data_IF_555587391761
#
_entry.id   IF_555587391761
#
_cell.length_a   1.000
_cell.length_b   1.000
_cell.length_c   1.000
_cell.angle_alpha   90.00
_cell.angle_beta   90.00
_cell.angle_gamma   90.00
#
_symmetry.space_group_name_H-M   'P 1'
#
loop_
_entity.id
_entity.type
_entity.pdbx_description
1 polymer ?
#
# COMPACT_ATOMS: atom_id res chain seq x y z
N UNK A 1 -19.41 0.84 -10.27
CA UNK A 1 -18.67 1.65 -9.82
C UNK A 1 -18.83 3.09 -10.54
N UNK A 2 -18.01 3.03 -11.88
CA UNK A 2 -18.37 4.59 -12.73
C UNK A 2 -20.05 4.73 -13.41
N UNK A 3 -20.63 3.25 -13.57
CA UNK A 3 -22.05 3.31 -13.94
C UNK A 3 -22.74 3.90 -12.58
N UNK A 4 -22.64 3.75 -11.87
CA UNK A 4 -23.20 3.98 -10.35
C UNK A 4 -22.85 6.04 -10.13
N UNK A 5 -21.69 5.75 -10.54
CA UNK A 5 -21.23 7.61 -10.16
C UNK A 5 -22.41 8.71 -11.25
N UNK A 6 -22.36 7.96 -12.43
CA UNK A 6 -22.98 8.68 -13.49
C UNK A 6 -24.19 8.77 -13.98
N UNK A 7 -24.96 7.49 -12.99
CA UNK A 7 -26.35 7.03 -12.51
C UNK A 7 -26.68 8.31 -11.24
N UNK A 8 -26.02 8.60 -10.83
CA UNK A 8 -26.37 9.63 -9.17
C UNK A 8 -26.16 10.37 -9.84
N UNK A 9 -25.08 11.02 -10.56
CA UNK A 9 -25.10 12.46 -11.11
C UNK A 9 -25.94 13.11 -11.85
N UNK A 10 -26.60 11.82 -13.07
CA UNK A 10 -27.55 12.01 -13.81
C UNK A 10 -29.15 12.40 -13.02
N UNK A 11 -29.35 11.06 -11.68
CA UNK A 11 -30.57 11.44 -10.85
C UNK A 11 -30.56 13.09 -10.38
N UNK A 12 -29.34 13.80 -9.92
CA UNK A 12 -29.41 15.10 -9.11
C UNK A 12 -29.65 15.32 -10.22
N UNK A 13 -29.00 16.11 -11.69
CA UNK A 13 -29.42 17.27 -12.93
C UNK A 13 -30.81 16.83 -12.89
N UNK A 14 -31.01 15.61 -12.84
CA UNK A 14 -32.75 15.36 -13.21
C UNK A 14 -33.59 16.07 -12.02
N UNK A 15 -33.34 15.97 -10.89
CA UNK A 15 -33.95 16.49 -10.00
C UNK A 15 -33.95 18.14 -9.95
N UNK A 16 -32.53 18.82 -10.25
CA UNK A 16 -32.31 19.90 -10.46
C UNK A 16 -33.05 20.86 -11.70
N UNK A 17 -33.27 19.84 -12.25
CA UNK A 17 -33.99 20.18 -13.86
C UNK A 17 -35.51 20.31 -14.15
N UNK A 18 -35.90 19.39 -13.15
CA UNK A 18 -37.23 18.92 -13.06
C UNK A 18 -38.44 20.38 -13.02
N UNK A 19 -38.99 20.89 -13.70
CA UNK A 19 -40.25 21.95 -13.72
C UNK A 19 -40.57 22.03 -12.46
N UNK A 20 -40.50 22.51 -11.72
CA UNK A 20 -41.41 23.18 -10.28
C UNK A 20 -42.86 22.88 -10.83
N UNK A 21 -44.50 22.02 -10.35
CA UNK A 21 -45.41 21.91 -10.45
C UNK A 21 -46.16 23.26 -9.96
N UNK A 22 -46.80 23.55 -10.63
CA UNK A 22 -47.72 24.82 -10.15
C UNK A 22 -48.59 24.74 -8.91
N UNK A 23 -48.73 23.49 -8.53
CA UNK A 23 -49.21 23.25 -7.11
C UNK A 23 -48.49 22.52 -6.49
N UNK A 24 -46.96 22.54 -6.50
CA UNK A 24 -46.24 21.92 -5.57
C UNK A 24 -46.67 22.26 -4.27
N UNK A 25 -46.74 21.00 -3.29
CA UNK A 25 -46.74 21.48 -1.49
C UNK A 25 -45.73 21.72 -1.50
N UNK A 26 -45.69 22.16 -0.40
CA UNK A 26 -44.13 22.17 0.39
C UNK A 26 -43.28 20.94 0.82
N UNK A 27 -44.30 19.96 0.91
CA UNK A 27 -43.82 18.63 1.58
C UNK A 27 -43.24 18.06 0.15
N UNK A 28 -43.78 18.55 -1.16
CA UNK A 28 -43.19 17.56 -2.33
C UNK A 28 -42.04 18.54 -2.38
N UNK A 29 -41.51 20.04 -2.09
CA UNK A 29 -40.55 21.04 -2.22
C UNK A 29 -39.46 19.79 -0.97
N UNK A 30 -39.58 19.22 0.11
CA UNK A 30 -38.81 18.72 1.23
C UNK A 30 -38.52 17.39 0.89
N UNK A 31 -39.65 16.91 0.41
CA UNK A 31 -39.16 15.38 -0.57
C UNK A 31 -37.85 15.40 -1.56
N UNK A 32 -37.91 16.61 -2.56
CA UNK A 32 -37.05 16.82 -3.48
C UNK A 32 -35.63 17.49 -2.95
N UNK A 33 -36.02 18.19 -1.60
CA UNK A 33 -34.64 18.67 -1.05
C UNK A 33 -33.80 17.33 -0.57
N UNK A 34 -34.39 16.48 0.24
CA UNK A 34 -34.02 14.87 1.13
C UNK A 34 -32.91 14.61 -0.31
N UNK A 35 -33.68 13.56 -1.40
CA UNK A 35 -33.61 13.53 -2.67
C UNK A 35 -32.53 13.59 -3.14
N UNK A 36 -32.29 15.23 -3.92
CA UNK A 36 -31.22 15.74 -3.54
C UNK A 36 -29.88 15.39 -2.83
N UNK A 37 -30.20 15.28 -2.08
CA UNK A 37 -29.29 14.82 -0.35
C UNK A 37 -28.54 13.58 -0.34
N UNK A 38 -29.60 12.55 -0.47
CA UNK A 38 -29.36 11.32 -0.62
C UNK A 38 -28.19 11.13 -1.84
N UNK A 39 -29.23 11.66 -2.75
CA UNK A 39 -28.36 11.47 -4.39
C UNK A 39 -26.82 11.90 -4.27
N UNK A 40 -26.36 13.40 -3.35
CA UNK A 40 -25.29 13.68 -3.20
C UNK A 40 -24.08 12.62 -2.45
N UNK A 41 -24.45 12.41 -1.22
CA UNK A 41 -23.65 11.21 -0.64
C UNK A 41 -23.32 10.32 -1.40
N UNK A 42 -24.47 9.83 -1.79
CA UNK A 42 -24.42 8.47 -2.46
C UNK A 42 -23.08 8.92 -3.30
N UNK A 43 -23.17 9.88 -4.31
CA UNK A 43 -22.10 10.31 -5.44
C UNK A 43 -21.09 10.10 -4.80
N UNK A 44 -20.59 10.72 -3.31
CA UNK A 44 -19.75 11.08 -2.40
C UNK A 44 -19.02 9.66 -2.46
N UNK A 45 -19.77 8.83 -1.85
CA UNK A 45 -19.32 7.23 -1.34
C UNK A 45 -19.41 6.46 -2.95
N UNK A 46 -19.81 6.80 -4.06
CA UNK A 46 -19.39 6.14 -5.15
C UNK A 46 -18.03 6.72 -5.79
N UNK A 47 -17.62 7.65 -5.16
CA UNK A 47 -16.37 8.70 -5.79
C UNK A 47 -15.26 7.62 -4.59
N UNK A 48 -15.51 7.83 -3.46
CA UNK A 48 -14.39 7.26 -2.06
C UNK A 48 -14.19 5.76 -2.61
N UNK A 49 -15.73 4.93 -2.93
CA UNK A 49 -14.79 3.16 -3.45
C UNK A 49 -14.15 3.31 -4.64
N UNK A 50 -14.29 4.16 -5.38
CA UNK A 50 -13.52 4.16 -6.89
C UNK A 50 -11.88 4.52 -5.78
N UNK A 51 -11.60 5.48 -5.14
CA UNK A 51 -10.64 5.92 -4.42
C UNK A 51 -9.70 4.68 -3.66
N UNK A 52 -10.82 3.95 -2.98
CA UNK A 52 -10.13 2.62 -2.41
C UNK A 52 -9.66 1.78 -3.31
N UNK A 53 -10.57 1.34 -4.78
CA UNK A 53 -9.98 0.91 -5.64
C UNK A 53 -8.39 0.96 -6.10
N UNK A 54 -8.48 2.43 -6.45
CA UNK A 54 -6.78 2.74 -6.81
C UNK A 54 -5.86 2.45 -5.96
N UNK A 55 -6.17 2.66 -4.67
CA UNK A 55 -5.14 2.66 -3.54
C UNK A 55 -4.76 1.06 -3.65
N UNK A 56 -5.57 0.10 -3.54
CA UNK A 56 -5.71 -1.50 -3.73
C UNK A 56 -5.13 -1.98 -5.13
N UNK A 57 -5.20 -1.03 -5.90
CA UNK A 57 -4.20 -1.51 -7.55
C UNK A 57 -2.83 -0.99 -7.27
N UNK A 58 -2.79 0.22 -6.55
CA UNK A 58 -1.41 0.43 -6.39
C UNK A 58 -0.52 -0.32 -5.22
N UNK A 59 -1.11 -0.79 -4.32
CA UNK A 59 -0.77 -1.80 -3.38
C UNK A 59 -0.32 -2.89 -3.99
N UNK A 60 -1.09 -3.15 -4.78
CA UNK A 60 -0.53 -4.65 -5.74
C UNK A 60 0.08 -4.31 -6.57
N UNK A 61 0.77 -3.25 -7.39
CA UNK A 61 1.71 -2.86 -8.12
C UNK A 61 3.07 -2.59 -6.56
N UNK A 62 2.75 -2.63 -6.29
CA UNK A 62 3.96 -1.59 -5.05
C UNK A 62 4.83 -2.80 -4.57
N UNK A 63 3.73 -3.74 -3.77
CA UNK A 63 3.95 -4.79 -3.23
C UNK A 63 4.18 -6.29 -3.89
N UNK A 64 3.79 -6.31 -5.20
CA UNK A 64 3.60 -7.27 -6.19
C UNK A 64 2.91 -8.87 -5.32
N UNK A 65 3.15 -10.03 -5.77
CA UNK A 65 3.32 -11.08 -5.15
C UNK A 65 3.65 -11.10 -3.88
N UNK A 66 3.52 -11.52 -2.91
CA UNK A 66 4.25 -11.71 -1.75
C UNK A 66 5.77 -12.38 -2.54
N UNK A 67 6.53 -11.73 -1.93
CA UNK A 67 8.02 -12.10 -1.70
C UNK A 67 8.40 -13.23 -2.05
N UNK A 68 9.04 -14.50 -2.18
CA UNK A 68 9.69 -15.21 -1.66
C UNK A 68 10.48 -15.10 -0.68
N UNK A 69 10.43 -16.11 0.47
CA UNK A 69 11.99 -16.02 1.76
C UNK A 69 12.73 -16.57 0.70
N UNK A 70 13.48 -15.03 0.66
CA UNK A 70 14.75 -14.96 -0.13
C UNK A 70 15.18 -13.93 -0.97
N UNK A 71 13.62 -13.34 -1.17
CA UNK A 71 13.94 -11.86 -2.49
C UNK A 71 13.82 -10.76 -1.73
N UNK A 72 15.21 -10.04 -1.63
CA UNK A 72 14.40 -8.92 -1.15
C UNK A 72 16.61 -8.21 -1.70
N UNK A 73 16.45 -6.80 -1.83
CA UNK A 73 17.91 -5.71 -1.67
C UNK A 73 19.10 -6.11 -0.46
N UNK A 74 19.96 -7.42 -0.85
CA UNK A 74 21.05 -6.87 0.41
C UNK A 74 21.24 -8.59 0.96
N UNK A 75 20.38 -9.54 0.17
CA UNK A 75 20.24 -11.29 1.00
C UNK A 75 21.12 -11.96 -0.12
N UNK A 76 22.21 -11.54 -0.46
CA UNK A 76 23.42 -12.63 -0.81
C UNK A 76 24.85 -12.07 -0.65
N UNK A 77 24.48 -10.33 0.34
CA UNK A 77 26.30 -10.07 0.67
C UNK A 77 26.09 -10.01 2.37
N UNK A 78 24.95 -10.42 2.87
CA UNK A 78 25.12 -10.79 4.18
C UNK A 78 25.78 -12.01 4.79
N UNK A 79 25.81 -13.03 3.74
CA UNK A 79 26.78 -14.33 4.05
C UNK A 79 27.88 -14.23 3.90
N UNK A 80 28.01 -13.42 2.39
CA UNK A 80 29.59 -13.22 1.95
C UNK A 80 30.03 -12.50 3.44
N UNK A 81 29.94 -11.16 3.46
CA UNK A 81 29.95 -10.60 4.37
C UNK A 81 30.33 -11.22 5.72
N UNK A 82 29.35 -11.70 6.33
CA UNK A 82 29.49 -12.69 7.15
C UNK A 82 30.85 -13.68 7.60
N UNK A 83 31.20 -14.39 6.41
CA UNK A 83 32.49 -15.26 6.25
C UNK A 83 33.84 -13.99 5.99
N UNK A 84 33.62 -13.08 5.70
CA UNK A 84 34.72 -12.15 4.83
C UNK A 84 35.20 -11.57 6.91
N UNK A 85 34.06 -10.94 7.21
CA UNK A 85 34.40 -11.22 9.03
C UNK A 85 35.08 -11.83 9.56
N UNK A 86 34.44 -13.04 9.24
CA UNK A 86 34.83 -14.31 10.01
C UNK A 86 36.58 -14.36 9.92
N UNK A 87 37.29 -14.48 8.63
CA UNK A 87 38.40 -14.63 8.00
C UNK A 87 38.97 -13.63 8.76
N UNK A 88 38.99 -12.20 8.86
CA UNK A 88 39.73 -11.24 8.97
C UNK A 88 39.70 -11.22 10.78
N UNK A 89 38.65 -11.61 11.68
CA UNK A 89 38.56 -12.20 12.96
C UNK A 89 39.93 -12.86 13.23
N UNK A 90 40.12 -14.04 12.60
CA UNK A 90 40.72 -15.04 12.12
C UNK A 90 42.34 -14.85 12.59
N UNK A 91 42.59 -13.68 10.95
CA UNK A 91 43.60 -13.10 10.91
C UNK A 91 44.23 -12.27 12.02
N UNK A 92 43.17 -11.30 12.42
CA UNK A 92 43.63 -10.49 13.80
C UNK A 92 44.29 -11.34 14.66
N UNK A 93 43.54 -12.44 15.35
CA UNK A 93 43.34 -13.31 16.61
C UNK A 93 45.25 -14.52 16.27
N UNK A 94 45.18 -14.64 15.12
CA UNK A 94 46.70 -15.09 14.65
C UNK A 94 47.92 -13.88 15.13
N UNK A 95 47.14 -12.91 14.35
CA UNK A 95 48.51 -11.87 14.68
C UNK A 95 48.97 -11.26 16.28
N UNK A 96 47.75 -11.30 17.00
CA UNK A 96 47.78 -11.21 18.06
C UNK A 96 48.29 -12.34 19.31
N UNK A 97 48.32 -13.28 18.54
CA UNK A 97 48.87 -14.70 19.35
C UNK A 97 50.20 -15.29 18.55
N UNK A 98 51.15 -14.31 18.49
CA UNK A 98 52.46 -15.29 18.14
C UNK A 98 53.07 -15.89 18.73
N UNK A 99 52.83 -16.48 19.79
CA UNK A 99 53.45 -17.36 21.25
C UNK A 99 53.27 -18.97 20.69
N UNK A 100 51.91 -19.55 20.03
CA UNK A 100 51.75 -20.67 19.55
C UNK A 100 51.98 -21.54 18.27
N UNK A 101 53.31 -20.27 17.77
CA UNK A 101 53.96 -21.50 16.48
C UNK A 101 55.26 -21.66 16.59
N UNK A 102 55.85 -21.39 17.69
CA UNK A 102 57.48 -20.97 18.34
C UNK A 102 57.58 -23.13 18.88
N UNK A 103 56.42 -22.71 19.56
CA UNK A 103 56.45 -24.12 20.60
C UNK A 103 55.88 -25.45 20.15
N UNK A 104 55.80 -26.22 19.25
CA UNK A 104 55.91 -27.14 18.41
C UNK A 104 56.94 -27.51 17.43
N UNK A 105 58.12 -26.87 17.63
CA UNK A 105 59.16 -26.90 17.14
C UNK A 105 60.25 -27.84 17.76
N UNK A 106 60.23 -27.65 19.50
CA UNK A 106 60.98 -28.56 19.92
C UNK A 106 60.21 -29.69 21.05
N UNK A 107 59.98 -30.77 20.28
CA UNK A 107 59.92 -32.28 20.69
C UNK A 107 60.11 -33.38 19.52
N UNK A 108 61.52 -33.10 18.94
CA UNK A 108 61.31 -34.33 18.13
C UNK A 108 62.61 -33.97 18.25
#
# INVERSE_FOLDING_TARGET
MVAELLTRFKNLISLAGSPVEKNATKEVAAAQAFQMEVETTALVRATEDLHVLTRELKELWLFGPLRKIGEGEGEGSIDQDSVRVGELLEELIEKKNPAKTSSQSVAE
#
